data_IF_872833101887
#
_entry.id   IF_872833101887
#
_cell.length_a   1.000
_cell.length_b   1.000
_cell.length_c   1.000
_cell.angle_alpha   90.00
_cell.angle_beta   90.00
_cell.angle_gamma   90.00
#
_symmetry.space_group_name_H-M   'P 1'
#
loop_
_entity.id
_entity.type
_entity.pdbx_description
1 polymer ?
#
# COMPACT_ATOMS: atom_id res chain seq x y z
N UNK A 1 8.83 14.03 -14.73
CA UNK A 1 8.25 13.78 -14.56
C UNK A 1 8.32 12.42 -13.91
N UNK A 2 7.91 12.67 -14.04
CA UNK A 2 7.76 11.45 -13.50
C UNK A 2 7.34 10.81 -13.32
N UNK A 3 7.16 10.66 -13.79
CA UNK A 3 7.07 9.72 -13.20
C UNK A 3 6.89 8.87 -13.46
N UNK A 4 6.63 8.77 -13.49
CA UNK A 4 6.95 8.25 -13.36
C UNK A 4 6.87 7.64 -13.37
N UNK A 5 7.26 7.63 -13.74
CA UNK A 5 7.00 6.73 -13.21
C UNK A 5 7.08 5.96 -13.13
N UNK A 6 7.18 5.87 -13.65
CA UNK A 6 6.76 4.99 -13.50
C UNK A 6 7.08 4.10 -12.98
N UNK A 7 6.89 4.36 -13.32
CA UNK A 7 6.52 3.52 -12.78
C UNK A 7 6.20 3.43 -13.24
N UNK A 8 6.47 2.93 -13.82
CA UNK A 8 6.13 2.58 -13.41
C UNK A 8 6.29 2.00 -14.01
N UNK A 9 6.13 2.18 -14.73
CA UNK A 9 5.72 1.98 -14.11
C UNK A 9 5.17 1.89 -14.43
N UNK A 10 5.15 1.76 -14.83
CA UNK A 10 4.03 1.70 -15.00
C UNK A 10 3.54 1.54 -14.94
N UNK A 11 3.43 1.49 -15.29
CA UNK A 11 2.92 1.69 -14.66
C UNK A 11 2.82 1.99 -14.44
N UNK A 12 3.02 2.53 -14.30
CA UNK A 12 3.28 2.56 -13.82
C UNK A 12 3.04 3.72 -13.38
N UNK A 13 2.48 4.62 -13.12
CA UNK A 13 2.58 4.91 -12.14
C UNK A 13 2.63 5.12 -11.56
N UNK A 14 2.15 5.42 -12.27
CA UNK A 14 2.36 6.35 -11.24
C UNK A 14 3.38 5.75 -10.13
N UNK A 15 4.07 5.50 -10.16
CA UNK A 15 4.41 5.05 -9.50
C UNK A 15 5.68 5.60 -8.87
N UNK A 16 5.92 6.25 -9.61
CA UNK A 16 6.62 6.76 -8.99
C UNK A 16 6.39 7.56 -9.24
N UNK A 17 6.05 7.62 -8.74
CA UNK A 17 5.65 8.87 -8.33
C UNK A 17 6.15 9.13 -7.37
N UNK A 18 6.56 9.51 -7.54
CA UNK A 18 6.90 9.41 -7.03
C UNK A 18 7.86 9.36 -6.41
N UNK A 19 9.05 9.01 -6.86
CA UNK A 19 9.72 8.46 -5.88
C UNK A 19 9.77 9.04 -4.41
N UNK A 20 9.78 10.25 -4.58
CA UNK A 20 10.28 11.54 -3.23
C UNK A 20 9.00 11.34 -2.38
N UNK A 21 7.33 10.93 -3.10
CA UNK A 21 6.45 10.72 -2.42
C UNK A 21 7.12 9.30 -1.22
N UNK A 22 7.13 8.67 -2.14
CA UNK A 22 7.33 6.95 -1.23
C UNK A 22 8.30 7.23 -0.40
N UNK A 23 9.68 7.88 -0.70
CA UNK A 23 10.38 8.31 0.69
C UNK A 23 9.98 8.94 1.90
N UNK A 24 8.90 9.68 1.34
CA UNK A 24 8.43 10.55 2.08
C UNK A 24 8.00 9.63 3.18
N UNK A 25 6.66 9.24 2.48
CA UNK A 25 6.06 7.17 3.40
C UNK A 25 6.87 7.12 4.06
N UNK A 26 8.45 6.76 3.68
CA UNK A 26 9.08 5.14 4.59
C UNK A 26 9.12 5.45 5.61
N UNK A 27 9.66 7.19 5.54
CA UNK A 27 10.00 8.27 6.52
C UNK A 27 9.37 7.81 7.72
N UNK A 28 8.14 8.93 7.40
CA UNK A 28 7.17 8.83 8.34
C UNK A 28 6.30 7.79 9.23
N UNK A 29 6.03 6.33 8.62
CA UNK A 29 5.83 5.78 8.41
C UNK A 29 6.16 4.58 10.16
N UNK A 30 7.42 4.74 10.46
CA UNK A 30 7.98 4.08 10.98
C UNK A 30 7.62 3.99 12.77
N UNK A 31 7.15 5.33 12.88
CA UNK A 31 6.35 5.45 14.19
C UNK A 31 4.98 6.57 14.40
N UNK A 32 4.31 6.43 12.86
CA UNK A 32 3.38 7.40 12.31
C UNK A 32 1.98 6.40 12.72
N UNK A 33 2.18 4.90 12.45
CA UNK A 33 0.34 4.52 12.31
C UNK A 33 0.31 4.59 14.01
N UNK A 34 -0.88 5.66 14.37
CA UNK A 34 -1.21 5.42 15.78
C UNK A 34 -2.63 4.04 16.03
N UNK A 35 -3.49 4.07 14.94
CA UNK A 35 -4.49 3.38 14.55
C UNK A 35 -4.76 2.99 13.29
N UNK A 36 -4.74 1.78 12.98
CA UNK A 36 -5.54 0.33 11.34
C UNK A 36 -7.10 0.37 11.85
N UNK A 37 -7.88 0.71 11.24
CA UNK A 37 -9.42 0.16 10.95
C UNK A 37 -9.84 -0.47 10.25
N UNK A 38 -9.82 -1.36 9.84
CA UNK A 38 -10.12 -2.23 8.81
C UNK A 38 -12.03 -3.07 9.13
N UNK A 39 -12.76 -2.64 8.34
CA UNK A 39 -13.86 -3.53 8.31
C UNK A 39 -14.69 -3.59 7.10
N UNK A 40 -16.20 -3.73 6.97
CA UNK A 40 -16.46 -3.87 5.74
C UNK A 40 -16.57 -3.35 4.62
N UNK A 41 -16.81 -1.41 5.45
CA UNK A 41 -16.77 -0.31 4.61
C UNK A 41 -15.27 -0.07 3.93
N UNK A 42 -14.57 -0.01 3.98
CA UNK A 42 -12.55 0.22 4.28
C UNK A 42 -11.70 -0.05 4.69
N UNK A 43 -10.98 1.01 4.77
CA UNK A 43 -8.96 0.69 5.66
C UNK A 43 -9.20 2.15 5.51
N UNK A 44 -9.23 2.69 7.13
CA UNK A 44 -8.68 3.61 7.78
C UNK A 44 -7.48 3.96 8.79
N UNK A 45 -6.47 4.80 8.46
CA UNK A 45 -5.53 4.53 9.06
C UNK A 45 -5.12 5.44 9.97
N UNK A 46 -5.09 6.06 11.27
CA UNK A 46 -4.85 7.33 11.76
C UNK A 46 -3.29 7.81 12.02
N UNK A 47 -2.20 8.52 11.54
CA UNK A 47 -1.24 9.02 11.86
C UNK A 47 -1.20 9.75 13.45
N UNK A 48 0.31 9.54 13.15
CA UNK A 48 0.90 10.56 14.89
C UNK A 48 0.58 12.11 14.73
N UNK A 49 0.95 12.23 13.16
CA UNK A 49 1.22 13.73 13.21
C UNK A 49 -0.42 14.34 12.63
N UNK A 50 -1.18 13.68 12.81
CA UNK A 50 -2.80 13.82 12.97
C UNK A 50 -3.39 13.57 11.73
N UNK A 51 -2.55 13.27 10.25
CA UNK A 51 -3.18 12.84 9.32
C UNK A 51 -4.06 11.58 9.43
N UNK A 52 -5.13 11.64 8.01
CA UNK A 52 -5.94 10.17 8.42
C UNK A 52 -5.59 9.80 6.95
N UNK A 53 -5.77 8.41 6.64
CA UNK A 53 -5.89 8.00 5.21
C UNK A 53 -7.12 6.83 5.39
N UNK A 54 -7.47 7.13 4.36
CA UNK A 54 -9.00 6.45 4.31
C UNK A 54 -9.58 5.54 2.77
N UNK A 55 -9.66 4.65 2.48
CA UNK A 55 -10.17 4.10 1.40
C UNK A 55 -11.35 3.21 1.46
N UNK A 56 -12.14 3.39 0.77
CA UNK A 56 -13.42 1.99 1.02
C UNK A 56 -13.30 1.11 -0.36
N UNK A 57 -13.52 -0.25 0.48
CA UNK A 57 -13.32 -1.19 -0.14
C UNK A 57 -13.89 -1.00 -2.41
N UNK A 58 -14.71 -0.19 -2.18
CA UNK A 58 -15.57 -0.57 -3.53
C UNK A 58 -14.19 0.92 -4.60
N UNK A 59 -13.66 1.99 -3.66
CA UNK A 59 -13.16 2.90 -4.35
C UNK A 59 -11.51 2.13 -4.93
N UNK A 60 -10.97 1.23 -3.85
CA UNK A 60 -9.75 0.48 -4.47
C UNK A 60 -9.37 0.28 -5.71
N UNK A 61 -8.59 0.60 -6.35
CA UNK A 61 -8.50 0.35 -7.52
C UNK A 61 -7.54 -0.64 -8.65
N UNK A 62 -6.52 -0.54 -7.01
CA UNK A 62 -5.14 -1.42 -6.82
C UNK A 62 -4.66 -1.29 -6.28
N UNK A 63 -3.58 -2.33 -5.82
CA UNK A 63 -3.27 -2.88 -4.42
C UNK A 63 -1.22 -3.73 -4.62
N UNK A 64 -0.61 -2.59 -4.59
CA UNK A 64 0.79 -3.10 -4.29
C UNK A 64 1.27 -3.42 -3.10
N UNK A 65 2.33 -4.42 -3.26
CA UNK A 65 2.99 -4.82 -2.51
C UNK A 65 4.67 -4.17 -3.02
N UNK A 66 4.89 -3.28 -1.99
CA UNK A 66 6.52 -2.38 -1.64
C UNK A 66 7.37 -2.69 -1.10
N UNK A 67 8.68 -3.85 -1.83
CA UNK A 67 9.56 -3.95 -0.78
C UNK A 67 10.59 -3.24 -0.59
N UNK A 68 10.70 -2.03 0.24
CA UNK A 68 11.99 -1.06 0.30
C UNK A 68 13.37 -1.98 0.35
N UNK A 69 14.23 -1.09 -0.02
CA UNK A 69 15.72 -1.60 -0.10
C UNK A 69 16.12 -1.66 1.17
N UNK A 70 17.21 -2.79 1.36
CA UNK A 70 17.47 -2.76 2.99
C UNK A 70 17.95 -1.43 3.65
N UNK A 71 18.18 -1.22 4.61
CA UNK A 71 18.17 -0.25 4.78
C UNK A 71 17.46 -0.41 6.75
N UNK A 72 17.26 1.08 7.42
CA UNK A 72 17.51 1.46 8.82
C UNK A 72 15.44 1.09 9.23
N UNK A 73 15.28 0.85 8.25
CA UNK A 73 13.39 0.03 8.39
C UNK A 73 13.07 -0.44 9.33
N UNK A 74 12.22 -0.37 9.98
CA UNK A 74 11.54 -0.93 10.90
C UNK A 74 11.05 -2.35 10.18
N UNK A 75 9.82 -1.91 9.11
CA UNK A 75 9.10 -2.75 8.13
C UNK A 75 9.62 -2.65 6.82
N UNK A 76 10.42 -3.54 6.33
CA UNK A 76 10.75 -3.35 5.26
C UNK A 76 9.49 -3.23 3.55
N UNK A 77 8.33 -3.94 4.21
CA UNK A 77 7.08 -4.00 3.43
C UNK A 77 6.25 -3.39 3.24
N UNK A 78 5.58 -2.49 2.44
CA UNK A 78 4.26 -2.10 2.87
C UNK A 78 3.04 -2.24 1.41
N UNK A 79 1.80 -2.56 1.93
CA UNK A 79 0.72 -2.47 1.23
C UNK A 79 0.48 -1.22 0.95
N UNK A 80 -0.03 -1.10 -0.29
CA UNK A 80 -0.67 0.23 -0.59
C UNK A 80 -1.86 -0.02 -1.38
N UNK A 81 -2.78 0.26 -0.74
CA UNK A 81 -4.07 0.43 -1.76
C UNK A 81 -4.28 2.06 -2.37
N UNK A 82 -4.33 1.81 -3.79
CA UNK A 82 -4.71 2.98 -4.42
C UNK A 82 -6.05 2.76 -4.59
N UNK A 83 -6.71 4.21 -4.02
CA UNK A 83 -8.02 4.53 -4.39
C UNK A 83 -8.64 5.27 -5.64
N UNK A 84 -9.62 5.48 -6.25
CA UNK A 84 -9.84 5.91 -7.31
C UNK A 84 -9.09 7.51 -7.81
N UNK A 85 -8.94 8.64 -6.90
CA UNK A 85 -8.24 9.90 -6.41
C UNK A 85 -6.96 9.63 -6.71
N UNK A 86 -5.91 10.09 -6.81
CA UNK A 86 -4.40 10.29 -6.86
C UNK A 86 -4.29 10.07 -5.21
N UNK A 87 -4.25 10.81 -4.81
CA UNK A 87 -3.88 11.11 -2.94
C UNK A 87 -4.83 10.25 -2.22
N UNK A 88 -5.42 9.27 -3.26
CA UNK A 88 -6.72 8.77 -1.76
C UNK A 88 -5.81 7.08 -1.61
N UNK A 89 -5.94 6.87 -0.86
CA UNK A 89 -5.90 4.89 -0.46
C UNK A 89 -4.86 5.59 1.23
N UNK A 90 -4.14 4.40 0.97
CA UNK A 90 -3.35 3.87 2.33
C UNK A 90 -2.12 3.44 1.83
N UNK A 91 -1.16 3.52 3.06
CA UNK A 91 -0.03 3.29 2.77
C UNK A 91 0.40 2.45 4.22
N UNK A 92 0.34 1.23 4.38
CA UNK A 92 0.46 0.09 5.57
C UNK A 92 1.54 -0.17 5.40
N UNK A 93 2.34 -0.13 6.68
CA UNK A 93 3.43 -1.42 6.83
C UNK A 93 2.48 -2.43 7.32
N UNK A 94 3.68 -3.91 6.59
CA UNK A 94 3.24 -5.29 6.87
C UNK A 94 2.90 -5.34 8.57
N UNK A 95 3.52 -5.45 8.90
CA UNK A 95 3.17 -5.19 10.58
C UNK A 95 2.12 -4.91 11.32
N UNK A 96 1.73 -3.61 11.10
CA UNK A 96 0.64 -2.90 10.89
C UNK A 96 -0.62 -3.46 10.09
N UNK A 97 -0.68 -3.51 8.92
CA UNK A 97 -1.88 -4.20 8.19
C UNK A 97 -1.86 -5.96 8.74
N UNK A 98 -0.85 -6.89 9.43
CA UNK A 98 -1.08 -8.06 10.30
C UNK A 98 -1.88 -7.80 11.31
N UNK A 99 -1.35 -6.85 11.64
CA UNK A 99 -2.33 -6.76 13.57
C UNK A 99 -3.25 -6.36 13.55
N UNK A 100 -3.72 -5.27 12.49
CA UNK A 100 -4.46 -4.95 12.01
C UNK A 100 -5.99 -5.62 11.29
N UNK A 101 -6.02 -6.49 10.82
CA UNK A 101 -6.49 -7.62 9.60
C UNK A 101 -6.57 -7.31 8.28
N UNK A 102 -5.77 -6.58 8.01
CA UNK A 102 -6.13 -6.51 6.67
C UNK A 102 -6.03 -7.42 5.82
N UNK A 103 -5.57 -8.43 5.96
CA UNK A 103 -5.06 -9.56 5.02
C UNK A 103 -6.90 -9.99 4.87
N UNK A 104 -7.41 -10.26 6.09
CA UNK A 104 -8.81 -10.66 5.97
C UNK A 104 -9.89 -9.91 5.25
N UNK A 105 -9.47 -8.60 5.30
CA UNK A 105 -10.28 -7.52 4.23
C UNK A 105 -9.67 -7.46 3.25
N UNK A 106 -8.69 -8.07 2.79
CA UNK A 106 -8.31 -7.61 1.09
C UNK A 106 -10.03 -9.09 0.44
N UNK A 107 -9.72 -9.81 0.93
CA UNK A 107 -10.85 -10.50 0.49
C UNK A 107 -12.01 -10.01 0.32
N UNK A 108 -12.54 -8.90 0.65
CA UNK A 108 -13.80 -8.12 -0.15
C UNK A 108 -13.35 -7.57 -1.45
N UNK A 109 -12.36 -7.60 -1.79
CA UNK A 109 -11.99 -7.03 -3.02
C UNK A 109 -12.33 -8.58 -4.19
N UNK A 110 -12.89 -8.00 -5.37
CA UNK A 110 -13.51 -9.22 -6.43
C UNK A 110 -12.19 -9.82 -6.78
N UNK A 111 -12.30 -11.27 -6.83
CA UNK A 111 -11.17 -12.05 -7.46
C UNK A 111 -10.15 -11.71 -6.81
N UNK A 112 -10.12 -11.27 -5.61
CA UNK A 112 -8.52 -11.25 -5.04
C UNK A 112 -7.59 -12.02 -5.28
N UNK A 113 -6.34 -12.47 -5.83
CA UNK A 113 -5.44 -13.26 -5.55
C UNK A 113 -4.63 -13.62 -4.91
N UNK A 114 -5.16 -14.40 -3.63
CA UNK A 114 -3.95 -14.19 -2.46
C UNK A 114 -3.40 -15.02 -2.32
N UNK A 115 -2.78 -15.61 -3.51
CA UNK A 115 -1.60 -16.64 -3.26
C UNK A 115 -0.54 -15.42 -3.96
N UNK A 116 -0.92 -14.79 -4.91
CA UNK A 116 0.22 -13.52 -5.78
C UNK A 116 0.28 -12.89 -4.38
N UNK A 117 -0.59 -12.42 -4.12
CA UNK A 117 -0.39 -11.93 -2.34
C UNK A 117 1.09 -12.01 -1.86
N UNK A 118 0.99 -13.59 -1.48
CA UNK A 118 1.71 -14.09 -0.40
C UNK A 118 2.73 -13.86 -1.30
N UNK A 119 2.90 -14.31 -2.74
CA UNK A 119 4.46 -14.50 -2.79
C UNK A 119 4.74 -13.26 -3.29
N UNK A 120 4.14 -12.23 -3.19
CA UNK A 120 4.65 -10.95 -3.19
C UNK A 120 5.28 -10.20 -1.69
N UNK A 121 4.52 -11.20 -0.87
CA UNK A 121 5.61 -10.71 0.72
C UNK A 121 6.60 -11.63 0.47
N UNK A 122 6.83 -12.53 -0.11
CA UNK A 122 8.17 -13.40 0.01
C UNK A 122 9.25 -12.78 -0.57
N UNK A 123 9.06 -11.94 -1.60
CA UNK A 123 10.12 -11.34 -2.32
C UNK A 123 11.18 -10.71 -1.26
N UNK A 124 12.73 -10.73 -1.33
CA UNK A 124 12.68 -10.08 -0.45
C UNK A 124 14.15 -9.09 -1.83
N UNK A 125 13.74 -9.08 -2.64
CA UNK A 125 14.64 -8.22 -3.65
C UNK A 125 13.29 -6.89 -3.51
N UNK A 126 14.01 -5.76 -3.65
CA UNK A 126 13.62 -4.32 -3.52
C UNK A 126 12.90 -4.12 -4.70
N UNK A 127 11.41 -3.46 -4.58
CA UNK A 127 10.33 -3.15 -5.99
C UNK A 127 9.27 -3.28 -5.51
N UNK A 128 8.14 -2.94 -6.94
CA UNK A 128 6.98 -2.71 -6.33
C UNK A 128 5.97 -4.29 -7.31
N UNK A 129 5.66 -4.80 -6.32
CA UNK A 129 4.78 -6.17 -7.48
C UNK A 129 2.94 -5.64 -7.60
N UNK A 130 2.40 -5.46 -8.77
CA UNK A 130 0.77 -4.90 -8.34
C UNK A 130 0.29 -6.24 -8.46
N UNK A 131 -0.62 -6.32 -7.19
CA UNK A 131 -1.15 -7.73 -6.99
C UNK A 131 -2.46 -8.18 -7.19
N UNK A 132 -3.40 -6.90 -7.36
CA UNK A 132 -4.55 -6.66 -7.71
C UNK A 132 -4.71 -5.58 -8.73
N UNK A 133 -5.75 -5.38 -9.92
CA UNK A 133 -6.32 -4.64 -10.07
C UNK A 133 -8.00 -4.32 -10.35
N UNK A 134 -8.28 -3.50 -10.51
CA UNK A 134 -9.62 -3.60 -10.43
C UNK A 134 -9.82 -3.51 -12.09
N UNK A 135 -10.91 -4.61 -12.55
CA UNK A 135 -11.20 -4.13 -14.19
C UNK A 135 -11.79 -3.59 -14.22
N UNK A 136 -12.56 -3.34 -15.47
CA UNK A 136 -13.42 -2.03 -15.96
C UNK A 136 -14.76 -3.02 -15.83
#
# INVERSE_FOLDING_TARGET
MGLLLLVLMLGGFAVFIAAGRSQRAQRGERAATVRLSVDERGVERDLRDGRHEEVAWADVVEVDVVTLPKGPWEDRVRIVLHGREEESGCIIPLGVAEEGGLFGGLGRLPQFDHRAFNDALAKERAGTVVVWERRP
#
